data_IF_490659067145
#
_entry.id   IF_490659067145
#
_cell.length_a   1.000
_cell.length_b   1.000
_cell.length_c   1.000
_cell.angle_alpha   90.00
_cell.angle_beta   90.00
_cell.angle_gamma   90.00
#
_symmetry.space_group_name_H-M   'P 1'
#
loop_
_entity.id
_entity.type
_entity.pdbx_description
1 polymer ?
#
# COMPACT_ATOMS: atom_id res chain seq x y z
N UNK A 1 -16.28 5.73 1.00
CA UNK A 1 -15.38 4.20 1.00
C UNK A 1 -14.51 3.75 2.19
N UNK A 2 -13.22 4.83 2.13
CA UNK A 2 -12.20 4.15 3.13
C UNK A 2 -12.73 3.58 4.38
N UNK A 3 -13.69 4.09 5.04
CA UNK A 3 -13.59 3.67 6.09
C UNK A 3 -14.83 2.06 6.38
N UNK A 4 -15.07 2.08 4.94
CA UNK A 4 -15.68 0.37 4.67
C UNK A 4 -15.04 -0.53 4.75
N UNK A 5 -13.86 -0.13 3.93
CA UNK A 5 -12.29 -0.82 3.77
C UNK A 5 -11.41 -1.17 4.95
N UNK A 6 -11.30 0.14 5.88
CA UNK A 6 -10.98 0.02 7.01
C UNK A 6 -11.36 -0.98 8.08
N UNK A 7 -12.81 -0.77 8.35
CA UNK A 7 -13.76 -2.04 8.99
C UNK A 7 -13.57 -3.24 8.61
N UNK A 8 -13.17 -3.49 7.30
CA UNK A 8 -13.08 -4.85 6.62
C UNK A 8 -11.62 -5.25 6.90
N UNK A 9 -10.94 -4.32 7.20
CA UNK A 9 -9.46 -4.93 7.66
C UNK A 9 -9.16 -4.86 9.23
N UNK A 10 -9.87 -4.14 9.81
CA UNK A 10 -9.97 -4.33 11.28
C UNK A 10 -10.04 -5.40 12.19
N UNK A 11 -10.70 -6.74 11.46
CA UNK A 11 -10.16 -7.84 11.97
C UNK A 11 -9.00 -8.33 11.93
N UNK A 12 -7.90 -7.47 11.38
CA UNK A 12 -6.70 -7.93 11.34
C UNK A 12 -5.75 -7.10 12.01
N UNK A 13 -6.17 -6.28 13.10
CA UNK A 13 -6.09 -5.52 14.14
C UNK A 13 -4.51 -4.79 13.44
N UNK A 14 -3.38 -4.41 14.13
CA UNK A 14 -2.05 -3.91 13.73
C UNK A 14 -1.75 -4.40 12.48
N UNK A 15 -2.20 -5.77 12.10
CA UNK A 15 -2.08 -6.21 10.96
C UNK A 15 -2.25 -5.59 9.46
N UNK A 16 -3.41 -5.41 9.64
CA UNK A 16 -3.84 -4.49 8.31
C UNK A 16 -2.88 -3.21 8.10
N UNK A 17 -2.45 -2.55 8.75
CA UNK A 17 -1.24 -1.92 7.98
C UNK A 17 -0.32 -2.41 7.28
N UNK A 18 0.05 -3.87 7.80
CA UNK A 18 1.02 -4.67 6.97
C UNK A 18 0.64 -4.88 6.00
N UNK A 19 -0.83 -5.20 5.85
CA UNK A 19 -1.91 -5.65 4.33
C UNK A 19 -1.81 -4.80 3.45
N UNK A 20 -2.26 -3.43 3.47
CA UNK A 20 -1.79 -1.88 3.06
C UNK A 20 -0.70 -1.93 1.94
N UNK A 21 0.36 -1.87 3.06
CA UNK A 21 2.07 -1.79 2.43
C UNK A 21 1.91 -3.05 1.42
N UNK A 22 1.78 -3.85 1.57
CA UNK A 22 1.91 -5.16 0.93
C UNK A 22 0.96 -4.78 -0.57
N UNK A 23 0.20 -4.40 -0.54
CA UNK A 23 -1.22 -4.32 -1.54
C UNK A 23 -0.58 -3.20 -2.42
N UNK A 24 -0.56 -2.12 -1.22
CA UNK A 24 0.58 -1.14 -2.22
C UNK A 24 1.82 -1.66 -3.49
N UNK A 25 2.79 -2.38 -2.72
CA UNK A 25 3.76 -2.68 -2.80
C UNK A 25 3.41 -3.81 -4.19
N UNK A 26 2.43 -4.36 -4.37
CA UNK A 26 2.13 -5.57 -5.23
C UNK A 26 1.71 -4.47 -6.18
N UNK A 27 0.69 -3.16 -6.40
CA UNK A 27 0.32 -2.43 -7.17
C UNK A 27 1.13 -1.86 -7.82
N UNK A 28 2.40 -1.38 -7.10
CA UNK A 28 3.43 -0.51 -7.76
C UNK A 28 4.43 -1.76 -8.80
N UNK A 29 4.41 -2.97 -8.07
CA UNK A 29 5.33 -4.09 -9.03
C UNK A 29 4.54 -4.32 -10.21
N UNK A 30 3.10 -4.37 -10.24
CA UNK A 30 1.89 -4.79 -11.33
C UNK A 30 2.38 -3.36 -12.61
N UNK A 31 2.60 -2.04 -11.88
CA UNK A 31 2.68 -1.50 -12.56
C UNK A 31 4.32 -1.10 -13.15
N UNK A 32 5.37 -1.35 -12.47
CA UNK A 32 6.36 -1.05 -13.00
C UNK A 32 6.86 -2.79 -14.12
N UNK A 33 6.42 -3.57 -13.84
CA UNK A 33 6.43 -4.73 -14.66
C UNK A 33 5.82 -4.00 -15.96
N UNK A 34 4.99 -3.78 -15.90
CA UNK A 34 3.73 -3.48 -17.27
C UNK A 34 4.89 -2.70 -17.99
N UNK A 35 5.24 -1.50 -17.24
CA UNK A 35 5.90 -0.29 -18.33
C UNK A 35 7.43 -1.07 -18.55
N UNK A 36 7.95 -2.36 -17.27
CA UNK A 36 9.24 -2.71 -18.15
C UNK A 36 9.00 -3.41 -19.25
N UNK A 37 8.02 -3.99 -19.49
CA UNK A 37 7.50 -5.15 -20.51
C UNK A 37 7.09 -3.93 -21.88
N UNK A 38 6.88 -3.02 -22.29
CA UNK A 38 6.95 -1.81 -22.91
C UNK A 38 8.28 -1.39 -23.35
N UNK A 39 9.23 -1.96 -23.02
CA UNK A 39 10.68 -1.66 -22.77
C UNK A 39 10.85 0.21 -22.46
N UNK A 40 10.01 0.89 -21.89
CA UNK A 40 10.20 2.10 -20.96
C UNK A 40 10.56 2.37 -19.89
N UNK A 41 11.74 1.05 -19.55
CA UNK A 41 11.99 1.02 -17.84
C UNK A 41 13.43 0.61 -17.86
N UNK A 42 14.22 1.21 -16.64
CA UNK A 42 15.50 0.65 -16.53
C UNK A 42 15.12 -0.48 -15.18
N UNK A 43 16.05 -1.46 -14.54
CA UNK A 43 15.40 -2.04 -13.71
C UNK A 43 15.57 -1.19 -12.11
N UNK A 44 16.96 -0.10 -12.39
CA UNK A 44 16.56 0.61 -11.09
C UNK A 44 14.58 1.57 -11.05
N UNK A 45 14.52 2.44 -11.96
CA UNK A 45 13.22 3.01 -12.10
C UNK A 45 12.26 1.97 -11.39
N UNK A 46 11.73 0.71 -11.96
CA UNK A 46 10.97 -0.22 -11.65
C UNK A 46 11.21 -0.33 -10.15
N UNK A 47 12.63 -0.44 -9.56
CA UNK A 47 12.21 -0.41 -8.44
C UNK A 47 12.06 0.85 -7.35
N UNK A 48 12.56 2.00 -7.92
CA UNK A 48 12.06 3.25 -7.87
C UNK A 48 10.72 3.53 -7.52
N UNK A 49 9.57 2.84 -8.57
CA UNK A 49 8.33 3.09 -8.68
C UNK A 49 7.52 2.01 -7.23
N UNK A 50 8.38 0.66 -7.84
CA UNK A 50 7.72 0.07 -6.13
C UNK A 50 7.64 0.71 -5.13
N UNK A 51 8.67 1.03 -4.79
CA UNK A 51 9.04 1.74 -3.64
C UNK A 51 8.73 3.05 -2.90
N UNK A 52 8.45 3.97 -4.08
CA UNK A 52 7.70 4.93 -3.65
C UNK A 52 5.96 4.49 -3.66
N UNK A 53 5.46 3.85 -4.54
CA UNK A 53 3.76 3.66 -4.48
C UNK A 53 4.15 2.82 -3.04
N UNK A 54 4.94 1.76 -2.58
CA UNK A 54 4.97 1.35 -1.24
C UNK A 54 4.65 2.37 0.13
N UNK A 55 5.83 3.10 -0.06
CA UNK A 55 5.75 4.18 0.93
C UNK A 55 5.04 5.34 0.92
N UNK A 56 4.42 5.58 -0.21
CA UNK A 56 3.30 7.22 -0.32
C UNK A 56 2.24 6.35 -0.12
N UNK A 57 1.69 5.54 -1.22
CA UNK A 57 0.64 4.95 -0.78
C UNK A 57 -0.28 3.69 0.18
N UNK A 58 1.02 2.84 0.21
CA UNK A 58 0.92 2.28 1.41
C UNK A 58 1.12 2.94 3.02
N UNK A 59 2.52 3.41 2.90
CA UNK A 59 2.78 4.20 4.51
C UNK A 59 1.83 5.11 4.75
N UNK A 60 1.16 6.39 3.95
CA UNK A 60 0.20 7.19 4.56
C UNK A 60 -0.95 6.21 4.39
N UNK A 61 -1.50 5.38 3.87
CA UNK A 61 -2.64 4.53 4.02
C UNK A 61 -3.08 3.58 5.09
N UNK A 62 -1.55 3.21 5.65
CA UNK A 62 -1.15 2.42 6.82
C UNK A 62 -1.20 3.18 8.17
N UNK A 63 -1.17 4.32 7.91
CA UNK A 63 -0.79 5.91 8.98
C UNK A 63 -2.76 6.18 9.53
N UNK A 64 -3.36 6.15 8.44
CA UNK A 64 -4.65 6.20 8.54
C UNK A 64 -5.73 5.31 9.04
N UNK A 65 -4.60 4.12 8.64
CA UNK A 65 -5.58 3.38 9.33
C UNK A 65 -5.33 2.77 10.48
N UNK A 66 -4.00 3.27 11.59
CA UNK A 66 -3.64 2.66 12.76
C UNK A 66 -4.49 3.91 13.51
N UNK A 67 -4.37 4.83 12.95
CA UNK A 67 -5.51 6.30 13.68
C UNK A 67 -7.35 5.82 13.68
N UNK A 68 -7.40 5.33 12.71
CA UNK A 68 -8.66 4.89 12.69
C UNK A 68 -8.98 3.45 13.81
N UNK A 69 -7.75 2.84 13.80
CA UNK A 69 -7.84 1.54 14.92
C UNK A 69 -7.91 2.18 16.34
N UNK A 70 -6.97 3.49 16.28
CA UNK A 70 -6.65 4.17 17.85
C UNK A 70 -8.17 4.52 18.15
N UNK A 71 -8.81 5.70 17.85
CA UNK A 71 -10.04 6.14 17.86
C UNK A 71 -11.53 4.86 18.01
N UNK A 72 -11.04 4.13 17.30
CA UNK A 72 -12.19 2.86 17.87
C UNK A 72 -12.14 2.54 19.06
N UNK A 73 -10.38 1.94 19.82
CA UNK A 73 -10.53 1.47 20.54
C UNK A 73 -10.82 2.41 22.27
N UNK A 74 -10.25 3.76 21.94
CA UNK A 74 -11.03 4.90 23.12
C UNK A 74 -12.22 5.33 22.72
#
# INVERSE_FOLDING_TARGET
MIKRFFRLLSRYDSYGAVILVLLSTLLGSAVAAMLKREGFLTPLAALTIVFVTALSLGGFTALLYLEYLRKREG
#
